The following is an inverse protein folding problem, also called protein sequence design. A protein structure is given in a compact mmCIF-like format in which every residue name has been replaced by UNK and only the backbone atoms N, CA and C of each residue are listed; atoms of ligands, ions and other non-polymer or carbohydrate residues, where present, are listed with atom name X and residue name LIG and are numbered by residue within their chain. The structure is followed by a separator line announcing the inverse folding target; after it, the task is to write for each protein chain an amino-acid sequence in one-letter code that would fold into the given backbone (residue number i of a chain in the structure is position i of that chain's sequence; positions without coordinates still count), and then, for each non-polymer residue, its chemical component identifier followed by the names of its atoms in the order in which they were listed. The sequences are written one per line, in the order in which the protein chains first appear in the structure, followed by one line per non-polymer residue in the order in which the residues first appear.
data_IF_045303676703
#
_entry.id   IF_045303676703
#
_cell.length_a   1.000
_cell.length_b   1.000
_cell.length_c   1.000
_cell.angle_alpha   90.00
_cell.angle_beta   90.00
_cell.angle_gamma   90.00
#
_symmetry.space_group_name_H-M   'P 1'
#
loop_
_entity.id
_entity.type
_entity.pdbx_description
1 polymer ?
#
# COMPACT_ATOMS: atom_id res chain seq x y z
N UNK A 1 -33.65 14.38 -34.29
CA UNK A 1 -32.89 13.36 -33.23
C UNK A 1 -32.46 12.75 -34.25
N UNK A 2 -32.98 11.49 -35.18
CA UNK A 2 -32.11 10.91 -35.30
C UNK A 2 -30.53 11.27 -36.02
N UNK A 3 -30.33 11.67 -36.95
CA UNK A 3 -29.83 12.64 -37.44
C UNK A 3 -28.34 13.31 -36.82
N UNK A 4 -28.75 13.34 -35.29
CA UNK A 4 -27.43 13.73 -34.41
C UNK A 4 -27.19 12.72 -33.68
N UNK A 5 -27.68 11.60 -33.60
CA UNK A 5 -27.19 10.02 -33.11
C UNK A 5 -26.84 9.66 -34.59
N UNK A 6 -26.64 9.60 -35.37
CA UNK A 6 -26.04 9.16 -36.26
C UNK A 6 -24.37 10.17 -36.73
N UNK A 7 -24.77 11.12 -36.75
CA UNK A 7 -23.53 12.40 -36.48
C UNK A 7 -22.55 11.54 -35.67
N UNK A 8 -23.04 12.11 -33.77
CA UNK A 8 -22.23 11.35 -32.82
C UNK A 8 -21.68 9.94 -32.79
N UNK A 9 -22.53 9.00 -33.49
CA UNK A 9 -21.55 7.89 -33.68
C UNK A 9 -20.56 7.36 -34.98
N UNK A 10 -21.47 8.19 -35.91
CA UNK A 10 -20.01 8.38 -37.19
C UNK A 10 -18.71 9.09 -36.07
N UNK A 11 -18.83 10.00 -35.59
CA UNK A 11 -18.16 10.81 -34.48
C UNK A 11 -16.95 9.69 -33.51
N UNK A 12 -17.79 9.00 -32.97
CA UNK A 12 -16.99 7.95 -32.24
C UNK A 12 -16.69 6.90 -32.75
N UNK A 13 -17.30 6.85 -34.09
CA UNK A 13 -16.72 5.63 -34.66
C UNK A 13 -15.10 5.96 -35.10
N UNK A 14 -14.69 7.30 -36.34
CA UNK A 14 -13.73 7.57 -36.03
C UNK A 14 -13.02 7.67 -35.05
N UNK A 15 -13.23 7.98 -33.64
CA UNK A 15 -12.55 8.39 -32.64
C UNK A 15 -11.54 6.99 -32.40
N UNK A 16 -12.01 6.02 -32.30
CA UNK A 16 -11.56 4.71 -32.00
C UNK A 16 -10.73 4.02 -33.07
N UNK A 17 -10.42 4.85 -34.39
CA UNK A 17 -9.59 4.01 -35.23
C UNK A 17 -8.10 4.70 -35.31
N UNK A 18 -7.71 5.54 -34.71
CA UNK A 18 -6.35 6.33 -34.30
C UNK A 18 -5.14 6.19 -33.02
N UNK A 19 -5.25 5.95 -32.22
CA UNK A 19 -4.19 5.05 -31.39
C UNK A 19 -3.64 3.74 -32.36
N UNK A 20 -2.09 3.77 -33.04
CA UNK A 20 -2.44 2.65 -33.61
C UNK A 20 -1.35 1.15 -32.60
N UNK A 21 -2.50 0.89 -32.38
CA UNK A 21 -2.71 -0.62 -31.38
C UNK A 21 -0.82 -1.39 -31.74
N UNK A 22 -0.94 -1.22 -32.42
CA UNK A 22 0.66 -2.48 -33.16
C UNK A 22 1.49 -1.70 -32.35
N UNK A 23 1.80 -0.38 -32.62
CA UNK A 23 2.90 0.18 -32.17
C UNK A 23 2.74 0.13 -30.35
N UNK A 24 1.87 -0.06 -29.99
CA UNK A 24 2.35 0.35 -28.56
C UNK A 24 2.05 -1.22 -28.05
N UNK A 25 1.57 -2.31 -28.56
CA UNK A 25 2.09 -3.25 -28.47
C UNK A 25 3.82 -4.11 -28.74
N UNK A 26 4.08 -3.47 -29.82
CA UNK A 26 5.28 -3.49 -30.10
C UNK A 26 6.69 -2.77 -29.33
N UNK A 27 6.28 -1.09 -28.68
CA UNK A 27 6.41 -1.25 -27.63
C UNK A 27 6.67 -1.75 -26.55
N UNK A 28 5.38 -2.21 -25.74
CA UNK A 28 5.26 -3.39 -25.06
C UNK A 28 6.56 -4.58 -25.09
N UNK A 29 6.58 -5.04 -26.02
CA UNK A 29 7.67 -6.34 -26.22
C UNK A 29 8.82 -6.09 -26.38
N UNK A 30 9.16 -4.86 -26.84
CA UNK A 30 10.56 -4.25 -26.46
C UNK A 30 11.00 -3.79 -25.38
N UNK A 31 10.21 -3.57 -24.83
CA UNK A 31 10.16 -2.73 -23.03
C UNK A 31 10.33 -4.29 -22.52
N UNK A 32 9.85 -5.50 -22.38
CA UNK A 32 9.78 -6.91 -21.82
C UNK A 32 10.82 -7.23 -21.99
N UNK A 33 11.34 -7.07 -23.47
CA UNK A 33 12.63 -8.07 -23.69
C UNK A 33 14.05 -7.28 -23.10
N UNK A 34 13.76 -5.96 -22.69
CA UNK A 34 14.78 -4.87 -22.62
C UNK A 34 15.25 -5.44 -20.86
N UNK A 35 13.56 -5.42 -20.13
CA UNK A 35 13.81 -6.16 -18.78
C UNK A 35 14.49 -7.16 -18.76
N UNK A 36 14.39 -8.47 -19.27
CA UNK A 36 14.83 -9.87 -18.90
C UNK A 36 16.53 -9.56 -19.70
N UNK A 37 17.25 -8.78 -20.06
CA UNK A 37 18.60 -8.46 -20.72
C UNK A 37 18.96 -7.76 -18.92
N UNK A 38 18.29 -7.01 -18.59
CA UNK A 38 18.82 -6.15 -17.48
C UNK A 38 18.76 -6.87 -16.40
N UNK A 39 18.34 -8.17 -15.91
CA UNK A 39 18.19 -8.90 -14.91
C UNK A 39 19.74 -10.06 -14.92
N UNK A 40 19.70 -10.34 -16.15
CA UNK A 40 20.67 -11.52 -16.81
C UNK A 40 21.87 -10.84 -16.25
N UNK A 41 22.44 -9.53 -16.73
CA UNK A 41 22.82 -8.53 -16.65
C UNK A 41 23.56 -7.70 -15.30
N UNK A 42 22.37 -7.75 -14.20
CA UNK A 42 22.43 -7.51 -12.70
C UNK A 42 22.71 -9.14 -12.13
N UNK A 43 22.38 -9.76 -12.24
CA UNK A 43 22.78 -11.41 -11.89
C UNK A 43 24.21 -11.27 -12.03
N UNK A 44 24.71 -11.22 -13.12
CA UNK A 44 26.38 -11.53 -13.54
C UNK A 44 26.87 -10.67 -12.73
N UNK A 45 26.38 -9.16 -12.65
CA UNK A 45 27.37 -8.20 -11.84
C UNK A 45 27.91 -9.01 -9.97
N UNK A 46 26.44 -9.28 -9.37
CA UNK A 46 26.01 -9.74 -8.23
C UNK A 46 26.80 -10.98 -8.01
N UNK A 47 27.13 -12.12 -9.17
CA UNK A 47 27.90 -13.39 -9.05
C UNK A 47 29.30 -12.88 -9.19
N UNK A 48 29.81 -11.84 -9.89
CA UNK A 48 31.19 -11.43 -10.00
C UNK A 48 31.77 -10.48 -9.06
N UNK A 49 31.30 -9.82 -8.38
CA UNK A 49 31.09 -9.41 -6.93
C UNK A 49 30.98 -9.93 -5.79
N UNK A 50 31.01 -11.02 -5.84
CA UNK A 50 30.79 -11.98 -4.14
C UNK A 50 32.36 -12.69 -4.31
N UNK A 51 33.24 -12.81 -3.33
CA UNK A 51 34.32 -13.13 -3.12
C UNK A 51 33.78 -14.22 -2.45
N UNK A 52 34.65 -15.61 -2.71
CA UNK A 52 34.21 -16.75 -1.83
C UNK A 52 34.07 -17.34 -0.42
N UNK A 53 34.94 -16.27 -0.01
CA UNK A 53 35.81 -16.39 1.11
C UNK A 53 35.90 -15.17 2.27
N UNK A 54 34.72 -15.49 3.16
CA UNK A 54 34.50 -14.70 4.60
C UNK A 54 33.62 -16.03 4.97
N UNK A 55 34.30 -16.19 5.55
CA UNK A 55 34.54 -16.90 6.93
C UNK A 55 34.05 -16.55 8.22
N UNK A 56 33.06 -15.64 8.71
CA UNK A 56 32.74 -14.69 9.87
C UNK A 56 31.62 -16.11 10.52
N UNK A 57 32.52 -16.53 11.30
CA UNK A 57 31.91 -17.04 12.59
C UNK A 57 31.00 -15.62 13.32
N UNK A 58 29.92 -15.02 13.09
CA UNK A 58 29.40 -13.89 13.12
C UNK A 58 28.52 -14.64 14.70
N UNK A 59 28.94 -14.73 15.31
CA UNK A 59 28.25 -14.28 16.75
C UNK A 59 27.19 -13.34 16.23
N UNK A 60 26.03 -13.36 15.66
CA UNK A 60 24.67 -12.41 15.45
C UNK A 60 24.91 -11.64 16.47
N UNK A 61 25.67 -10.69 17.18
CA UNK A 61 24.90 -10.14 18.42
C UNK A 61 23.87 -9.15 17.06
N UNK A 62 22.24 -9.66 17.36
CA UNK A 62 21.34 -8.77 17.04
C UNK A 62 21.35 -6.95 17.01
N UNK A 63 22.29 -6.70 16.28
CA UNK A 63 22.20 -4.54 16.67
C UNK A 63 20.96 -4.71 15.28
N UNK A 64 19.86 -5.43 16.17
CA UNK A 64 18.67 -4.23 15.47
C UNK A 64 19.36 -3.39 16.00
N UNK A 65 19.15 -2.29 14.68
CA UNK A 65 19.10 -1.00 14.69
C UNK A 65 17.29 -1.08 15.58
N UNK A 66 17.68 -0.47 16.78
CA UNK A 66 16.20 -0.05 16.94
C UNK A 66 15.19 0.99 16.50
N UNK A 67 15.02 0.49 15.43
CA UNK A 67 13.77 1.38 14.67
C UNK A 67 12.58 1.92 15.67
N UNK A 68 12.44 3.43 15.56
CA UNK A 68 11.76 3.92 17.11
C UNK A 68 9.98 2.96 16.67
N UNK A 69 10.00 2.11 17.80
CA UNK A 69 8.33 1.81 18.02
C UNK A 69 7.30 2.57 17.32
N UNK A 70 7.10 2.19 16.24
CA UNK A 70 5.49 2.47 16.15
C UNK A 70 4.47 2.89 16.77
N UNK A 71 4.00 4.02 16.64
CA UNK A 71 3.43 4.36 17.68
C UNK A 71 2.21 4.32 16.89
N UNK A 72 0.73 3.84 17.87
CA UNK A 72 -0.15 3.84 17.61
C UNK A 72 -0.86 5.15 17.22
N UNK A 73 -1.94 5.37 16.25
CA UNK A 73 -2.72 6.66 15.59
C UNK A 73 -3.09 7.12 17.00
N UNK A 74 -3.97 8.15 16.79
CA UNK A 74 -4.58 8.57 18.24
C UNK A 74 -6.26 9.41 17.16
N UNK A 75 -7.31 9.08 17.85
CA UNK A 75 -8.52 9.99 17.52
C UNK A 75 -8.73 10.87 18.32
N UNK A 76 -9.32 12.10 18.15
CA UNK A 76 -10.01 12.81 19.60
C UNK A 76 -11.44 12.65 19.46
N UNK A 77 -11.73 12.53 18.01
CA UNK A 77 -13.72 12.46 17.99
C UNK A 77 -13.72 13.54 16.55
N UNK A 78 -12.38 14.28 16.05
CA UNK A 78 -12.71 15.35 15.25
C UNK A 78 -13.25 15.15 14.18
N UNK A 79 -13.96 15.20 13.15
CA UNK A 79 -13.94 14.82 12.32
C UNK A 79 -12.82 14.79 11.11
N UNK A 80 -12.26 15.82 10.71
CA UNK A 80 -11.08 16.38 9.67
C UNK A 80 -10.19 14.89 10.54
N UNK A 81 -10.08 14.51 11.56
CA UNK A 81 -8.88 12.90 11.61
C UNK A 81 -9.20 12.07 11.29
N UNK A 82 -10.29 12.23 11.16
CA UNK A 82 -11.28 10.51 10.82
C UNK A 82 -10.21 9.67 9.31
N UNK A 83 -10.02 10.38 8.71
CA UNK A 83 -9.67 9.42 7.23
C UNK A 83 -8.59 9.25 7.19
N UNK A 84 -7.41 10.13 8.54
CA UNK A 84 -6.21 9.72 8.52
C UNK A 84 -6.12 8.14 9.43
N UNK A 85 -6.91 8.88 10.43
CA UNK A 85 -7.09 7.78 11.55
C UNK A 85 -7.60 6.64 11.08
N UNK A 86 -8.47 6.30 10.15
CA UNK A 86 -9.01 5.37 9.56
C UNK A 86 -8.06 4.59 9.02
N UNK A 87 -6.97 4.84 7.76
CA UNK A 87 -6.64 4.30 7.14
C UNK A 87 -4.99 4.09 7.57
N UNK A 88 -4.00 4.37 8.92
CA UNK A 88 -3.07 4.26 9.68
C UNK A 88 -3.56 2.88 10.76
N UNK A 89 -5.17 3.03 11.43
CA UNK A 89 -5.68 1.95 12.02
C UNK A 89 -5.85 0.91 11.07
N UNK A 90 -6.21 0.77 10.45
CA UNK A 90 -6.12 -0.26 9.51
C UNK A 90 -4.72 -1.15 9.06
N UNK A 91 -4.40 -0.37 8.41
CA UNK A 91 -2.73 -0.41 7.93
C UNK A 91 -2.04 -1.44 9.42
N UNK A 92 -2.23 -0.87 10.13
CA UNK A 92 -0.95 -1.38 11.74
C UNK A 92 -1.67 -2.28 12.14
N UNK A 93 -3.35 -2.25 12.70
CA UNK A 93 -4.21 -2.98 13.42
C UNK A 93 -5.54 -4.07 12.50
N UNK A 94 -5.80 -3.81 12.27
CA UNK A 94 -6.93 -4.19 11.72
C UNK A 94 -6.61 -5.34 10.26
N UNK A 95 -5.56 -5.04 9.64
CA UNK A 95 -4.83 -5.71 8.87
C UNK A 95 -3.80 -6.63 9.63
N UNK A 96 -3.94 -6.72 10.98
CA UNK A 96 -2.79 -7.62 11.22
C UNK A 96 -3.20 -8.76 11.81
N UNK A 97 -3.26 -10.50 11.07
CA UNK A 97 -3.50 -11.44 11.71
C UNK A 97 -3.13 -12.26 12.68
N UNK A 98 -2.32 -11.45 13.11
CA UNK A 98 -1.73 -12.20 14.38
C UNK A 98 -2.78 -11.29 15.66
N UNK A 99 -3.19 -10.04 15.33
CA UNK A 99 -4.17 -10.14 17.22
C UNK A 99 -5.62 -10.42 16.19
N UNK A 100 -6.27 -11.02 17.69
CA UNK A 100 -7.52 -11.10 17.93
C UNK A 100 -8.71 -10.36 17.77
N UNK A 101 -9.61 -10.38 17.65
CA UNK A 101 -10.80 -8.85 17.39
C UNK A 101 -10.35 -8.56 18.85
N UNK A 102 -10.82 -9.06 20.07
CA UNK A 102 -10.64 -8.41 21.19
C UNK A 102 -9.35 -7.41 21.17
N UNK A 103 -8.23 -7.83 21.06
CA UNK A 103 -7.05 -7.36 20.80
C UNK A 103 -7.58 -6.17 20.05
N UNK A 104 -7.28 -6.10 18.45
CA UNK A 104 -8.09 -4.93 17.91
C UNK A 104 -9.04 -3.98 18.86
N UNK A 105 -10.12 -4.19 19.43
CA UNK A 105 -11.04 -3.53 20.02
C UNK A 105 -9.97 -2.81 21.38
N UNK A 106 -9.13 -3.34 21.24
CA UNK A 106 -8.66 -3.04 22.89
C UNK A 106 -7.54 -1.87 22.45
N UNK A 107 -6.89 -2.14 21.04
CA UNK A 107 -6.06 -0.86 20.36
C UNK A 107 -6.79 0.26 20.02
N UNK A 108 -8.05 0.23 19.38
CA UNK A 108 -9.07 0.97 19.04
C UNK A 108 -9.11 1.73 20.33
N UNK A 109 -9.91 1.38 21.36
CA UNK A 109 -10.18 2.40 22.36
C UNK A 109 -8.98 2.82 23.26
N UNK A 110 -7.42 2.12 23.18
CA UNK A 110 -6.88 3.24 23.76
C UNK A 110 -6.21 3.95 22.25
N UNK A 111 -6.62 3.92 21.63
CA UNK A 111 -6.47 5.15 20.35
C UNK A 111 -7.53 6.21 20.74
N UNK A 112 -8.17 6.29 21.47
CA UNK A 112 -9.29 7.16 21.33
C UNK A 112 -8.80 8.20 22.59
N UNK A 113 -9.34 9.73 21.97
CA UNK A 113 -8.42 10.42 22.97
C UNK A 113 -9.95 11.73 23.00
N UNK A 114 -9.63 12.47 23.90
CA UNK A 114 -10.68 13.47 24.00
C UNK A 114 -12.45 13.33 23.87
N UNK A 115 -12.99 13.89 22.96
CA UNK A 115 -14.30 13.89 23.29
C UNK A 115 -14.76 12.20 22.45
N UNK A 116 -13.80 11.61 21.86
CA UNK A 116 -14.33 9.95 21.31
C UNK A 116 -14.02 9.14 22.43
N UNK A 117 -13.20 9.34 23.39
CA UNK A 117 -13.11 8.79 24.77
C UNK A 117 -13.91 9.06 25.39
N UNK A 118 -14.53 10.14 25.57
CA UNK A 118 -15.47 10.06 26.82
C UNK A 118 -16.92 9.46 26.30
N UNK A 119 -17.14 9.53 25.07
CA UNK A 119 -18.47 8.73 24.23
C UNK A 119 -18.01 7.07 24.86
N UNK A 120 -16.98 6.61 24.56
CA UNK A 120 -16.38 5.63 24.92
C UNK A 120 -17.91 5.09 26.50
N UNK A 121 -17.25 5.83 27.73
CA UNK A 121 -17.65 5.89 28.93
C UNK A 121 -18.99 5.78 29.51
N UNK A 122 -19.97 6.60 27.96
CA UNK A 122 -21.19 7.11 28.39
C UNK A 122 -22.03 5.50 28.21
N UNK A 123 -22.14 4.72 27.90
CA UNK A 123 -22.98 3.64 27.81
C UNK A 123 -22.92 2.51 29.64
N UNK A 124 -22.11 3.11 30.26
CA UNK A 124 -22.25 2.43 31.62
C UNK A 124 -22.82 3.37 32.73
N UNK A 125 -23.80 4.52 32.30
CA UNK A 125 -24.29 5.28 33.83
C UNK A 125 -25.77 6.12 33.70
N UNK A 126 -26.59 4.68 32.43
CA UNK A 126 -27.79 4.56 32.95
C UNK A 126 -28.44 3.90 34.00
N UNK A 127 -28.31 4.01 35.05
CA UNK A 127 -28.84 3.51 36.38
C UNK A 127 -30.02 2.24 36.14
#
# INVERSE_FOLDING_TARGET
MKVKIDELRNESFEIIQEENLEDFETTITEMEESIDTLEVSLLKLITLNCNPEMNISAEITDNKIKLPSISLPKFSGQYAEWLSFNSQFVTLIDNNKQLSDSQKLYYLQSSLTGNAKQLQTLDDSYT
#
